data_IF_570500205324
#
_entry.id   IF_570500205324
#
_cell.length_a   1.000
_cell.length_b   1.000
_cell.length_c   1.000
_cell.angle_alpha   90.00
_cell.angle_beta   90.00
_cell.angle_gamma   90.00
#
_symmetry.space_group_name_H-M   'P 1'
#
loop_
_entity.id
_entity.type
_entity.pdbx_description
1 polymer ?
#
# COMPACT_ATOMS: atom_id res chain seq x y z
N UNK A 1 48.94 13.60 29.91
CA UNK A 1 48.11 12.54 30.22
C UNK A 1 46.76 14.19 29.55
N UNK A 2 46.32 13.65 28.23
CA UNK A 2 45.57 14.43 27.66
C UNK A 2 43.83 14.42 27.88
N UNK A 3 43.38 15.22 28.81
CA UNK A 3 41.90 14.40 29.11
C UNK A 3 40.75 14.85 28.18
N UNK A 4 40.25 13.91 27.36
CA UNK A 4 39.09 14.06 26.29
C UNK A 4 38.13 14.55 27.10
N UNK A 5 37.79 16.23 26.62
CA UNK A 5 36.36 16.74 27.20
C UNK A 5 35.35 16.37 26.31
N UNK A 6 34.10 15.90 26.43
CA UNK A 6 32.99 15.64 25.68
C UNK A 6 32.51 17.40 25.19
N UNK A 7 32.42 18.04 24.54
CA UNK A 7 32.29 19.42 24.75
C UNK A 7 30.76 19.58 23.74
N UNK A 8 30.41 18.57 23.17
CA UNK A 8 28.98 18.59 23.30
C UNK A 8 28.35 17.38 22.15
N UNK A 9 27.58 16.74 22.52
CA UNK A 9 26.80 16.20 21.83
C UNK A 9 26.23 16.29 20.67
N UNK A 10 26.73 15.75 19.54
CA UNK A 10 26.35 15.95 18.33
C UNK A 10 25.42 15.32 18.01
N UNK A 11 24.12 16.00 16.91
CA UNK A 11 22.71 15.92 16.52
C UNK A 11 22.97 14.27 16.46
N UNK A 12 22.14 13.57 16.73
CA UNK A 12 22.16 12.39 15.86
C UNK A 12 22.04 12.29 14.30
N UNK A 13 22.91 11.70 13.41
CA UNK A 13 22.89 11.60 12.44
C UNK A 13 21.84 10.70 12.24
N UNK A 14 20.84 11.43 11.05
CA UNK A 14 19.61 9.96 10.62
C UNK A 14 20.73 8.92 9.49
N UNK A 15 20.09 7.92 9.55
CA UNK A 15 20.75 7.06 8.81
C UNK A 15 19.97 7.57 7.07
N UNK A 16 21.25 7.64 6.18
CA UNK A 16 20.64 8.36 4.85
C UNK A 16 19.71 7.54 4.42
N UNK A 17 19.22 6.15 4.13
CA UNK A 17 18.66 5.36 4.30
C UNK A 17 16.98 6.05 4.63
N UNK A 18 16.67 5.86 5.78
CA UNK A 18 15.48 6.39 6.32
C UNK A 18 15.52 7.79 5.99
N UNK A 19 16.70 8.88 5.80
CA UNK A 19 16.41 10.20 5.60
C UNK A 19 15.88 10.18 4.24
N UNK A 20 16.17 9.54 3.21
CA UNK A 20 15.13 8.82 1.65
C UNK A 20 13.78 8.21 1.71
N UNK A 21 13.64 8.25 3.02
CA UNK A 21 12.22 7.35 3.06
C UNK A 21 11.44 8.81 3.25
N UNK A 22 11.73 9.69 3.57
CA UNK A 22 11.00 10.62 3.81
C UNK A 22 10.20 11.72 2.76
N UNK A 23 8.99 12.07 2.94
CA UNK A 23 8.11 12.42 1.41
C UNK A 23 7.72 13.49 2.45
N UNK A 24 7.88 15.10 2.44
CA UNK A 24 7.33 15.90 2.55
C UNK A 24 6.21 16.75 2.33
N UNK A 25 6.38 16.41 1.16
CA UNK A 25 5.27 17.14 0.10
C UNK A 25 4.80 16.28 -0.67
N UNK A 26 3.47 15.21 -1.04
CA UNK A 26 2.66 14.63 -1.23
C UNK A 26 1.73 15.27 -2.72
N UNK A 27 2.23 16.45 -3.13
CA UNK A 27 1.73 17.36 -4.13
C UNK A 27 0.17 17.77 -4.00
N UNK A 28 -0.71 17.89 -4.69
CA UNK A 28 -2.21 18.27 -4.49
C UNK A 28 -2.94 17.07 -4.89
N UNK A 29 -2.63 15.94 -4.30
CA UNK A 29 -3.33 14.55 -4.58
C UNK A 29 -4.32 14.63 -3.74
N UNK A 30 -5.63 14.50 -4.24
CA UNK A 30 -6.99 14.50 -3.92
C UNK A 30 -7.62 13.39 -4.11
N UNK A 31 -8.28 12.50 -2.96
CA UNK A 31 -9.47 11.37 -2.91
C UNK A 31 -9.80 11.49 -3.96
N UNK A 32 -10.62 12.58 -4.37
CA UNK A 32 -10.84 12.05 -5.94
C UNK A 32 -10.40 11.42 -7.68
N UNK A 33 -8.49 11.47 -7.36
CA UNK A 33 -8.41 10.20 -8.15
C UNK A 33 -8.55 9.07 -7.66
N UNK A 34 -8.75 8.92 -6.76
CA UNK A 34 -9.32 7.24 -6.48
C UNK A 34 -10.78 6.65 -6.55
N UNK A 35 -11.33 6.05 -7.58
CA UNK A 35 -12.71 5.70 -7.88
C UNK A 35 -13.32 4.49 -7.00
N UNK A 36 -14.32 4.60 -6.18
CA UNK A 36 -14.99 3.17 -5.65
C UNK A 36 -15.04 2.75 -4.65
N UNK A 37 -13.52 3.40 -3.69
CA UNK A 37 -13.37 3.06 -2.36
C UNK A 37 -14.07 4.14 -1.30
N UNK A 38 -15.01 4.75 -1.54
CA UNK A 38 -15.20 5.90 -0.60
C UNK A 38 -16.03 5.23 0.66
N UNK A 39 -15.85 3.94 1.21
CA UNK A 39 -16.45 3.21 2.63
C UNK A 39 -14.91 3.15 3.40
N UNK A 40 -14.03 2.62 2.29
CA UNK A 40 -12.43 2.05 2.95
C UNK A 40 -12.20 3.95 3.26
N UNK A 41 -12.11 4.75 2.13
CA UNK A 41 -11.63 5.88 2.65
C UNK A 41 -11.88 6.72 3.60
N UNK A 42 -13.11 6.56 4.22
CA UNK A 42 -14.02 7.01 5.09
C UNK A 42 -12.95 6.54 6.36
N UNK A 43 -13.34 5.30 6.23
CA UNK A 43 -13.00 4.37 7.45
C UNK A 43 -11.48 4.35 7.91
N UNK A 44 -10.58 5.19 6.64
CA UNK A 44 -8.81 5.27 7.00
C UNK A 44 -9.14 6.55 7.44
N UNK A 45 -9.88 7.16 7.08
CA UNK A 45 -9.63 9.01 7.42
C UNK A 45 -10.33 9.38 8.99
N UNK A 46 -11.34 8.35 9.48
CA UNK A 46 -11.95 8.33 11.01
C UNK A 46 -10.51 7.39 11.61
N UNK A 47 -9.72 6.43 11.07
CA UNK A 47 -8.82 6.07 11.67
C UNK A 47 -7.47 6.29 12.12
N UNK A 48 -7.08 7.50 10.93
CA UNK A 48 -5.99 8.34 11.18
C UNK A 48 -5.95 9.88 11.22
N UNK A 49 -7.26 10.26 10.70
CA UNK A 49 -6.83 11.69 9.99
C UNK A 49 -7.65 12.34 11.95
N UNK A 50 -9.12 11.80 12.18
CA UNK A 50 -9.72 12.33 12.96
C UNK A 50 -8.42 12.08 14.12
N UNK A 51 -7.89 11.38 14.59
CA UNK A 51 -7.16 11.11 15.48
C UNK A 51 -5.98 12.30 15.31
N UNK A 52 -5.06 12.64 14.43
CA UNK A 52 -4.28 13.31 14.50
C UNK A 52 -5.08 15.01 14.33
N UNK A 53 -6.25 14.80 13.87
CA UNK A 53 -6.46 16.31 13.65
C UNK A 53 -6.79 17.37 14.75
N UNK A 54 -7.83 16.43 15.46
CA UNK A 54 -8.76 16.16 16.63
C UNK A 54 -8.62 15.35 17.53
N UNK A 55 -7.35 15.39 18.54
CA UNK A 55 -7.09 14.00 19.46
C UNK A 55 -7.92 14.35 20.47
N UNK A 56 -8.12 15.49 21.45
CA UNK A 56 -9.19 16.00 22.53
C UNK A 56 -10.75 15.18 22.20
N UNK A 57 -11.50 15.49 21.04
CA UNK A 57 -12.38 14.58 20.94
C UNK A 57 -12.45 12.67 21.30
N UNK A 58 -11.49 12.06 20.90
CA UNK A 58 -11.06 10.71 21.71
C UNK A 58 -10.60 11.01 23.01
N UNK A 59 -10.37 12.03 23.76
CA UNK A 59 -10.49 11.84 25.03
C UNK A 59 -11.73 12.12 26.10
N UNK A 60 -12.58 13.05 25.14
CA UNK A 60 -13.68 13.15 25.61
C UNK A 60 -14.62 12.35 25.52
N UNK A 61 -14.39 11.43 24.29
CA UNK A 61 -15.75 9.63 24.17
C UNK A 61 -14.69 8.70 25.33
N UNK A 62 -13.54 9.15 25.85
CA UNK A 62 -12.88 8.49 26.62
C UNK A 62 -12.07 6.91 26.14
N UNK A 63 -11.78 6.84 24.79
CA UNK A 63 -11.56 6.19 23.64
C UNK A 63 -9.76 6.23 22.92
N UNK A 64 -9.09 5.34 23.29
CA UNK A 64 -7.87 5.37 22.22
C UNK A 64 -8.22 5.05 20.46
N UNK A 65 -7.72 6.08 19.93
CA UNK A 65 -7.79 6.23 18.83
C UNK A 65 -6.90 5.13 18.58
N UNK A 66 -7.38 4.31 17.26
CA UNK A 66 -7.30 3.17 16.48
C UNK A 66 -5.66 3.09 15.61
N UNK A 67 -5.05 2.32 15.92
CA UNK A 67 -3.92 2.55 14.93
C UNK A 67 -4.41 1.63 13.51
N UNK A 68 -3.32 2.11 12.34
CA UNK A 68 -3.67 1.99 11.10
C UNK A 68 -2.24 1.26 10.77
N UNK A 69 -2.35 0.45 9.35
CA UNK A 69 -1.02 -0.09 9.23
C UNK A 69 -0.64 -0.53 7.65
N UNK A 70 0.41 0.38 7.10
CA UNK A 70 0.25 0.18 5.57
C UNK A 70 2.36 0.46 4.95
N UNK A 71 2.90 -0.21 4.06
CA UNK A 71 4.49 -1.11 4.02
C UNK A 71 5.07 -0.61 2.88
N UNK A 72 6.45 -0.03 2.98
CA UNK A 72 7.42 -0.33 2.24
C UNK A 72 8.78 -0.01 2.33
N UNK A 73 9.45 -1.03 3.09
CA UNK A 73 10.53 -0.94 3.27
C UNK A 73 11.68 -2.12 2.95
N UNK A 74 10.99 -3.21 2.42
CA UNK A 74 11.70 -4.51 2.67
C UNK A 74 12.61 -4.82 1.81
N UNK A 75 12.33 -5.05 0.71
CA UNK A 75 13.26 -5.68 -0.85
C UNK A 75 14.91 -5.10 -0.87
N UNK A 76 15.01 -4.08 -0.35
CA UNK A 76 16.52 -3.85 -0.62
C UNK A 76 17.19 -4.63 0.52
N UNK A 77 17.48 -4.21 2.03
CA UNK A 77 18.17 -4.03 2.82
C UNK A 77 18.27 -5.44 3.69
N UNK A 78 18.66 -6.70 3.40
CA UNK A 78 18.90 -8.11 4.25
C UNK A 78 20.08 -7.87 4.92
N UNK A 79 20.01 -7.71 6.24
CA UNK A 79 21.01 -7.93 7.50
C UNK A 79 21.02 -6.67 7.83
N UNK A 80 20.50 -5.67 7.49
CA UNK A 80 20.29 -4.56 8.54
C UNK A 80 18.94 -3.76 8.71
N UNK A 81 17.86 -4.82 8.17
CA UNK A 81 16.47 -4.14 8.82
C UNK A 81 15.75 -4.02 9.49
N UNK A 82 16.98 -4.23 10.82
CA UNK A 82 16.04 -4.74 12.40
C UNK A 82 16.62 -2.80 12.72
N UNK A 83 17.81 -2.71 12.20
CA UNK A 83 18.36 -1.41 12.81
C UNK A 83 17.73 -0.50 12.10
N UNK A 84 17.68 -0.34 10.61
CA UNK A 84 16.55 0.73 10.18
C UNK A 84 15.10 0.86 10.63
N UNK A 85 14.54 -0.21 11.32
CA UNK A 85 13.01 -0.38 11.84
C UNK A 85 13.46 0.68 13.13
N UNK A 86 14.29 -0.02 13.60
CA UNK A 86 14.42 1.13 14.97
C UNK A 86 14.44 2.63 14.98
N UNK A 87 15.57 2.74 13.90
CA UNK A 87 16.06 4.05 13.49
C UNK A 87 14.67 5.07 12.64
N UNK A 88 13.94 4.54 11.91
CA UNK A 88 12.41 4.85 11.73
C UNK A 88 11.61 5.35 12.47
N UNK A 89 11.23 4.52 13.80
CA UNK A 89 10.83 4.86 14.83
C UNK A 89 11.16 5.74 15.72
N UNK A 90 12.41 5.55 16.21
CA UNK A 90 13.05 6.81 16.61
C UNK A 90 12.73 8.15 16.11
N UNK A 91 12.97 8.35 14.15
CA UNK A 91 12.78 9.84 13.60
C UNK A 91 11.20 9.76 14.00
N UNK A 92 10.36 8.83 13.96
CA UNK A 92 9.26 8.98 14.22
C UNK A 92 8.61 9.75 15.70
N UNK A 93 9.77 9.48 16.17
CA UNK A 93 9.57 9.58 17.71
C UNK A 93 9.69 11.00 18.01
N UNK A 94 10.84 11.72 17.11
CA UNK A 94 11.17 13.19 17.35
C UNK A 94 10.43 14.23 16.58
N UNK A 95 10.14 13.54 15.53
CA UNK A 95 9.32 14.92 14.10
C UNK A 95 7.70 14.15 14.39
N UNK A 96 7.30 14.20 15.70
CA UNK A 96 5.32 14.02 15.63
C UNK A 96 4.97 15.24 15.19
N UNK A 97 3.62 15.66 14.45
CA UNK A 97 3.18 14.43 14.17
C UNK A 97 3.30 13.98 13.07
N UNK A 98 3.82 12.33 12.81
CA UNK A 98 3.81 11.73 11.34
C UNK A 98 3.18 10.32 11.16
N UNK A 99 2.87 9.81 9.94
CA UNK A 99 2.41 8.68 9.66
C UNK A 99 3.77 7.81 9.08
N UNK A 100 4.18 6.46 9.77
CA UNK A 100 4.76 5.45 8.95
C UNK A 100 4.18 4.57 8.25
N UNK A 101 4.36 4.50 6.78
CA UNK A 101 3.75 3.64 6.24
C UNK A 101 5.02 2.32 5.38
N UNK A 102 4.17 1.66 5.97
CA UNK A 102 4.62 -0.12 5.33
C UNK A 102 4.13 -0.57 4.15
N UNK A 103 4.79 -1.10 3.17
CA UNK A 103 3.94 -1.83 1.75
C UNK A 103 4.70 -3.20 2.07
N UNK A 104 4.12 -4.46 1.47
CA UNK A 104 4.28 -5.85 1.28
C UNK A 104 4.79 -6.53 2.62
N UNK A 105 4.13 -6.16 3.96
CA UNK A 105 4.28 -6.35 4.95
C UNK A 105 4.85 -8.45 5.43
N UNK A 106 3.92 -9.20 4.62
CA UNK A 106 4.24 -10.20 4.76
C UNK A 106 5.43 -10.67 4.03
N UNK A 107 6.66 -10.25 3.74
CA UNK A 107 7.82 -10.44 3.46
C UNK A 107 8.46 -10.69 4.82
N UNK A 108 8.32 -9.51 5.62
CA UNK A 108 8.83 -10.02 7.04
C UNK A 108 8.13 -10.19 8.05
N UNK A 109 6.70 -10.04 7.85
CA UNK A 109 5.84 -10.56 8.72
C UNK A 109 4.59 -12.05 8.83
N UNK A 110 5.35 -12.95 7.38
CA UNK A 110 5.13 -14.02 7.57
C UNK A 110 5.49 -15.29 8.35
N UNK A 111 4.40 -16.28 8.46
CA UNK A 111 4.53 -17.40 9.30
C UNK A 111 6.29 -18.17 9.37
N UNK A 112 6.58 -18.13 10.58
CA UNK A 112 7.79 -18.15 10.79
C UNK A 112 8.25 -19.53 9.52
N UNK A 113 9.17 -19.46 8.56
CA UNK A 113 9.94 -20.57 7.92
C UNK A 113 10.45 -21.76 8.38
N UNK A 114 10.55 -23.13 8.72
CA UNK A 114 10.86 -24.14 9.16
C UNK A 114 12.52 -24.67 8.88
N UNK A 115 13.06 -23.88 7.71
CA UNK A 115 14.22 -23.78 7.11
C UNK A 115 15.54 -23.61 7.49
N UNK A 116 15.59 -23.06 8.85
CA UNK A 116 16.84 -22.52 9.50
C UNK A 116 18.03 -21.89 8.47
N UNK A 117 17.67 -21.16 7.59
CA UNK A 117 18.65 -20.55 6.76
C UNK A 117 19.05 -18.90 7.56
N UNK A 118 20.08 -18.24 7.44
CA UNK A 118 20.59 -17.05 7.80
C UNK A 118 19.46 -16.20 7.26
N UNK A 119 18.95 -16.05 6.35
CA UNK A 119 18.16 -15.68 5.53
C UNK A 119 16.75 -15.05 6.57
N UNK A 120 16.04 -15.87 6.96
CA UNK A 120 15.46 -16.97 7.65
C UNK A 120 15.09 -16.25 8.99
N UNK A 121 16.69 -15.99 9.89
CA UNK A 121 16.79 -15.86 11.05
C UNK A 121 16.98 -14.43 10.95
N UNK A 122 17.26 -13.56 10.05
CA UNK A 122 17.26 -12.56 9.83
C UNK A 122 15.67 -11.27 9.50
N UNK A 123 15.24 -11.99 8.62
CA UNK A 123 13.80 -11.83 8.92
C UNK A 123 12.95 -12.28 9.79
N UNK A 124 12.87 -13.10 10.58
CA UNK A 124 12.13 -13.46 12.24
C UNK A 124 13.04 -12.17 13.32
N UNK A 125 14.35 -11.97 13.17
CA UNK A 125 14.68 -10.67 13.75
C UNK A 125 14.38 -9.96 14.01
N UNK A 126 14.01 -9.32 12.31
CA UNK A 126 13.28 -7.64 11.80
C UNK A 126 12.06 -7.73 12.71
N UNK A 127 11.01 -9.06 12.60
CA UNK A 127 9.62 -9.08 12.37
C UNK A 127 10.06 -8.93 14.36
N UNK A 128 10.49 -9.76 15.03
CA UNK A 128 10.93 -9.17 16.76
C UNK A 128 11.05 -7.94 17.05
N UNK A 129 11.71 -7.12 16.18
CA UNK A 129 11.76 -5.76 16.43
C UNK A 129 11.17 -5.34 16.17
N UNK A 130 10.21 -5.21 15.20
CA UNK A 130 9.13 -4.58 14.58
C UNK A 130 7.95 -4.65 15.73
N UNK A 131 7.56 -6.39 16.02
CA UNK A 131 6.91 -6.29 17.20
C UNK A 131 6.95 -5.46 18.51
N UNK A 132 8.49 -5.36 19.11
CA UNK A 132 9.07 -4.51 19.98
C UNK A 132 8.54 -3.44 19.92
N UNK A 133 8.95 -2.64 18.60
CA UNK A 133 8.47 -0.94 18.31
C UNK A 133 6.67 -0.85 18.29
N UNK A 134 6.28 -1.88 18.19
CA UNK A 134 4.84 -1.83 17.97
C UNK A 134 4.31 -2.02 19.91
N UNK A 135 4.54 -2.48 20.46
CA UNK A 135 4.23 -2.41 21.93
C UNK A 135 4.58 -1.45 22.36
N UNK A 136 6.12 -0.85 22.39
CA UNK A 136 6.19 0.26 22.89
C UNK A 136 5.36 1.78 22.52
N UNK A 137 4.47 1.46 21.47
CA UNK A 137 3.82 2.37 20.34
C UNK A 137 2.77 3.19 21.04
N UNK A 138 2.34 2.78 22.15
CA UNK A 138 1.37 3.93 23.22
C UNK A 138 1.92 4.81 23.57
N UNK A 139 2.99 4.99 23.69
CA UNK A 139 3.44 6.08 23.96
C UNK A 139 3.59 7.65 23.03
N UNK A 140 3.75 7.13 21.98
CA UNK A 140 3.81 7.67 20.77
C UNK A 140 2.20 8.68 20.06
N UNK A 141 1.51 9.06 20.99
CA UNK A 141 0.35 9.47 20.49
C UNK A 141 0.18 10.65 19.57
N UNK A 142 0.65 10.88 19.06
CA UNK A 142 0.67 11.74 17.37
C UNK A 142 1.55 10.90 16.05
N UNK A 143 2.34 9.46 16.39
CA UNK A 143 2.62 8.78 15.32
C UNK A 143 1.65 7.64 15.05
N UNK A 144 0.79 7.64 13.52
CA UNK A 144 0.43 6.58 13.10
C UNK A 144 0.78 6.20 12.25
N UNK A 145 0.39 4.48 12.47
CA UNK A 145 0.87 3.10 11.09
C UNK A 145 0.06 3.05 10.59
N UNK A 146 0.39 2.83 8.88
CA UNK A 146 -0.52 2.03 7.85
C UNK A 146 1.06 0.52 7.57
N UNK A 147 0.21 -0.37 7.59
CA UNK A 147 0.65 -1.35 6.64
C UNK A 147 -0.11 -2.02 5.80
N UNK A 148 0.48 -2.82 4.37
CA UNK A 148 -0.42 -3.08 3.43
C UNK A 148 -0.24 -4.48 2.84
N UNK A 149 -0.76 -5.57 2.72
CA UNK A 149 -0.20 -6.72 2.12
C UNK A 149 -1.61 -7.33 1.61
N UNK A 150 -0.55 -7.99 0.73
CA UNK A 150 -1.81 -8.68 -0.78
C UNK A 150 -1.94 -9.85 -0.04
N UNK A 151 -1.63 -10.58 1.23
CA UNK A 151 -1.35 -11.88 1.78
C UNK A 151 -1.80 -11.89 2.76
N UNK A 152 -2.57 -11.47 3.83
CA UNK A 152 -2.74 -11.51 5.03
C UNK A 152 -3.37 -12.77 5.64
N UNK A 153 -3.30 -13.90 5.28
CA UNK A 153 -3.20 -15.13 5.24
C UNK A 153 -2.09 -15.57 6.24
N UNK A 154 -1.15 -15.07 5.15
CA UNK A 154 0.22 -15.64 5.57
C UNK A 154 0.76 -14.55 6.82
N UNK A 155 0.54 -13.19 7.42
CA UNK A 155 0.62 -13.18 8.48
C UNK A 155 0.53 -13.63 9.74
N UNK A 156 2.02 -13.34 10.49
CA UNK A 156 2.09 -13.85 11.82
C UNK A 156 0.78 -13.56 12.84
N UNK A 157 0.37 -14.52 13.08
CA UNK A 157 -0.56 -13.49 13.86
C UNK A 157 -0.62 -12.39 15.03
N UNK A 158 1.16 -12.69 15.45
CA UNK A 158 1.19 -12.32 17.10
C UNK A 158 1.32 -10.87 16.43
N UNK A 159 1.46 -10.20 14.92
CA UNK A 159 0.92 -8.70 14.46
C UNK A 159 -0.58 -8.42 14.53
N UNK A 160 -1.51 -9.42 14.70
CA UNK A 160 -3.20 -9.12 14.29
C UNK A 160 -3.42 -9.26 15.81
N UNK A 161 -2.69 -9.16 17.08
CA UNK A 161 -3.08 -8.95 18.51
C UNK A 161 -3.81 -7.40 18.81
N UNK A 162 -4.95 -7.51 19.24
CA UNK A 162 -5.09 -6.44 19.84
C UNK A 162 -3.95 -5.51 20.78
N UNK A 163 -4.22 -4.13 20.04
CA UNK A 163 -3.39 -2.79 21.06
C UNK A 163 -1.90 -2.57 19.68
N UNK A 164 -1.73 -3.80 19.02
CA UNK A 164 -0.70 -3.75 18.01
C UNK A 164 -1.35 -3.46 16.21
N UNK A 165 -2.67 -4.06 15.74
CA UNK A 165 -3.02 -3.94 14.72
C UNK A 165 -4.57 -3.71 14.93
N UNK A 166 -5.51 -2.64 15.47
CA UNK A 166 -6.45 -2.53 15.95
C UNK A 166 -7.59 -2.35 14.88
N UNK A 167 -7.20 -2.16 13.46
CA UNK A 167 -8.06 -1.62 12.83
C UNK A 167 -7.77 -2.68 11.08
N UNK A 168 -8.56 -3.29 9.98
CA UNK A 168 -8.32 -3.70 9.08
C UNK A 168 -9.08 -3.36 8.38
N UNK A 169 -8.40 -3.13 7.07
CA UNK A 169 -9.18 -2.64 5.44
C UNK A 169 -9.11 -2.92 4.79
N UNK A 170 -10.01 -3.67 4.57
CA UNK A 170 -10.42 -4.87 3.37
C UNK A 170 -10.39 -3.93 1.80
N UNK A 171 -9.63 -3.73 0.81
CA UNK A 171 -9.78 -3.41 -0.49
C UNK A 171 -10.01 -4.31 -1.44
N UNK A 172 -11.52 -4.79 -1.72
CA UNK A 172 -11.97 -5.52 -2.65
C UNK A 172 -12.00 -5.19 -4.05
N UNK A 173 -11.87 -6.05 -5.11
CA UNK A 173 -11.99 -6.09 -6.13
C UNK A 173 -13.14 -5.19 -6.59
N UNK A 174 -13.31 -4.09 -7.19
CA UNK A 174 -14.12 -3.32 -7.82
C UNK A 174 -15.65 -3.84 -8.18
N UNK A 175 -16.59 -3.32 -7.81
CA UNK A 175 -18.01 -3.71 -8.37
C UNK A 175 -18.15 -3.17 -9.67
N UNK A 176 -19.27 -3.45 -10.19
CA UNK A 176 -19.29 -2.72 -11.30
C UNK A 176 -19.37 -1.39 -11.90
N UNK A 177 -20.12 -0.48 -10.69
CA UNK A 177 -20.02 0.53 -10.61
C UNK A 177 -18.66 1.73 -10.47
N UNK A 178 -17.97 0.72 -9.29
CA UNK A 178 -16.30 1.25 -9.10
C UNK A 178 -15.44 1.17 -10.27
N UNK A 179 -15.65 0.30 -11.35
CA UNK A 179 -14.96 -0.19 -12.32
C UNK A 179 -15.16 0.68 -13.37
N UNK A 180 -16.98 2.07 -12.96
CA UNK A 180 -16.86 2.53 -14.04
C UNK A 180 -16.16 3.92 -13.81
N UNK A 181 -16.45 4.37 -12.77
CA UNK A 181 -15.91 5.37 -11.71
C UNK A 181 -13.77 5.54 -12.19
N UNK A 182 -13.43 4.45 -12.09
CA UNK A 182 -11.86 4.22 -12.28
C UNK A 182 -11.77 4.79 -13.76
N UNK A 183 -12.46 3.84 -14.71
CA UNK A 183 -12.18 3.89 -15.73
C UNK A 183 -12.21 5.13 -16.20
N UNK A 184 -13.37 6.23 -15.78
CA UNK A 184 -13.70 7.57 -16.24
C UNK A 184 -12.69 7.88 -15.54
N UNK A 185 -11.99 8.10 -14.55
CA UNK A 185 -10.89 8.81 -13.55
C UNK A 185 -9.75 8.57 -15.28
N UNK A 186 -9.32 7.07 -15.32
CA UNK A 186 -7.89 7.11 -15.92
C UNK A 186 -8.51 7.47 -17.75
N UNK A 187 -9.37 7.49 -18.18
CA UNK A 187 -10.10 8.27 -19.56
C UNK A 187 -9.84 9.98 -19.81
N UNK A 188 -10.20 10.33 -17.84
CA UNK A 188 -10.19 11.83 -18.53
C UNK A 188 -9.12 12.56 -19.70
N UNK A 189 -8.06 12.17 -19.08
CA UNK A 189 -6.96 12.51 -19.89
C UNK A 189 -6.82 12.64 -21.55
N UNK A 190 -7.64 11.44 -21.65
CA UNK A 190 -7.26 10.93 -23.02
C UNK A 190 -8.33 11.88 -24.14
N UNK A 191 -7.62 12.24 -25.90
CA UNK A 191 -8.53 12.30 -26.51
C UNK A 191 -9.28 11.80 -27.04
N UNK A 192 -10.88 12.28 -27.03
CA UNK A 192 -11.60 10.80 -27.22
C UNK A 192 -12.32 11.80 -28.47
N UNK A 193 -12.84 10.71 -29.31
CA UNK A 193 -13.92 11.45 -29.91
C UNK A 193 -14.97 10.14 -30.57
N UNK A 194 -16.44 10.75 -30.30
CA UNK A 194 -17.60 10.36 -30.45
C UNK A 194 -18.03 10.01 -29.22
N UNK A 195 -19.13 9.38 -29.18
CA UNK A 195 -19.65 8.79 -27.52
C UNK A 195 -18.77 7.24 -27.31
N UNK A 196 -18.47 7.44 -25.62
CA UNK A 196 -18.06 5.94 -25.14
C UNK A 196 -18.82 5.59 -24.21
N UNK A 197 -19.51 4.28 -24.87
CA UNK A 197 -20.27 3.58 -23.99
C UNK A 197 -19.01 2.72 -23.05
N UNK A 198 -19.05 3.41 -21.74
CA UNK A 198 -18.28 2.64 -20.73
C UNK A 198 -18.92 1.83 -19.87
N UNK A 199 -20.05 1.48 -19.99
CA UNK A 199 -20.88 0.57 -19.52
C UNK A 199 -20.72 -1.29 -20.35
N UNK A 200 -20.49 -1.08 -21.47
CA UNK A 200 -20.95 -1.86 -22.29
C UNK A 200 -19.16 -2.40 -22.21
N UNK A 201 -17.88 -1.33 -21.93
CA UNK A 201 -16.51 -1.98 -21.62
C UNK A 201 -16.37 -2.66 -20.41
N UNK A 202 -17.24 -1.81 -19.15
CA UNK A 202 -17.30 -2.22 -18.15
C UNK A 202 -18.31 -3.82 -17.21
N UNK A 203 -18.87 -4.08 -18.11
CA UNK A 203 -19.59 -5.31 -18.82
C UNK A 203 -18.41 -6.37 -18.81
N UNK A 204 -17.48 -6.67 -20.03
CA UNK A 204 -16.70 -7.00 -20.44
C UNK A 204 -15.16 -7.38 -19.42
N UNK A 205 -15.48 -6.22 -18.11
CA UNK A 205 -14.32 -6.12 -17.72
C UNK A 205 -14.46 -6.77 -16.42
N UNK A 206 -15.22 -7.84 -16.42
CA UNK A 206 -15.27 -8.84 -14.64
C UNK A 206 -14.14 -9.19 -14.38
N UNK A 207 -14.21 -8.97 -12.86
CA UNK A 207 -12.94 -9.43 -12.31
C UNK A 207 -11.53 -8.60 -12.31
N UNK A 208 -12.03 -7.59 -13.00
CA UNK A 208 -10.24 -6.56 -13.36
C UNK A 208 -10.31 -5.66 -11.57
N UNK A 209 -9.02 -5.29 -11.55
CA UNK A 209 -8.51 -4.27 -10.49
C UNK A 209 -8.62 -3.19 -11.19
N UNK A 210 -8.05 -2.18 -10.89
CA UNK A 210 -7.88 -0.94 -10.98
C UNK A 210 -6.45 -0.89 -11.89
N UNK A 211 -5.69 -1.53 -11.61
CA UNK A 211 -4.72 -1.84 -12.57
C UNK A 211 -4.85 -1.96 -14.04
N UNK A 212 -5.61 -3.29 -14.24
CA UNK A 212 -6.32 -3.77 -15.34
C UNK A 212 -7.09 -2.58 -16.06
N UNK A 213 -7.79 -1.78 -15.21
CA UNK A 213 -8.46 -1.02 -16.11
C UNK A 213 -8.01 0.56 -16.86
N UNK A 214 -6.74 0.91 -15.99
CA UNK A 214 -5.84 1.80 -16.50
C UNK A 214 -4.78 1.06 -17.56
N UNK A 215 -4.76 -0.26 -17.70
CA UNK A 215 -4.18 -0.62 -18.91
C UNK A 215 -5.31 -0.71 -20.01
N UNK A 216 -6.35 -1.16 -19.69
CA UNK A 216 -7.71 -1.18 -20.86
C UNK A 216 -7.50 0.52 -21.11
N UNK A 217 -7.20 1.49 -20.64
CA UNK A 217 -7.43 3.04 -21.41
C UNK A 217 -5.80 3.02 -21.94
N UNK A 218 -4.98 2.47 -21.48
CA UNK A 218 -3.86 2.25 -22.18
C UNK A 218 -3.42 2.12 -23.41
N UNK A 219 -3.83 0.65 -23.74
CA UNK A 219 -4.24 -0.13 -24.81
C UNK A 219 -5.22 0.06 -25.62
N UNK A 220 -6.15 0.84 -25.28
CA UNK A 220 -6.90 1.71 -26.27
C UNK A 220 -6.60 2.95 -26.84
N UNK A 221 -5.64 3.90 -26.32
CA UNK A 221 -4.80 4.89 -26.57
C UNK A 221 -3.44 4.41 -27.52
N UNK A 222 -3.38 3.33 -27.40
CA UNK A 222 -2.03 2.59 -28.19
C UNK A 222 -2.51 2.16 -29.45
N UNK A 223 -3.83 1.60 -29.61
CA UNK A 223 -4.45 1.14 -30.56
C UNK A 223 -5.07 2.58 -31.80
N UNK A 224 -5.50 3.60 -30.82
CA UNK A 224 -5.49 4.96 -32.04
C UNK A 224 -3.97 4.96 -32.39
N UNK A 225 -3.25 4.86 -31.76
CA UNK A 225 -1.71 5.41 -32.41
C UNK A 225 -1.63 4.59 -33.45
N UNK A 226 -1.46 2.97 -33.17
CA UNK A 226 -1.59 2.35 -34.49
C UNK A 226 -2.05 2.40 -35.31
N UNK A 227 -3.91 3.06 -35.44
CA UNK A 227 -4.81 3.55 -36.53
C UNK A 227 -4.32 5.00 -37.06
N UNK A 228 -2.65 5.50 -36.64
CA UNK A 228 -2.34 7.07 -37.27
C UNK A 228 -3.38 7.78 -36.65
N UNK A 229 -4.18 7.86 -35.59
CA UNK A 229 -4.91 9.08 -34.95
C UNK A 229 -4.85 9.40 -33.70
N UNK A 230 -5.23 10.49 -33.42
CA UNK A 230 -4.97 11.55 -32.55
C UNK A 230 -5.57 11.24 -31.40
N UNK A 231 -7.25 10.53 -31.84
CA UNK A 231 -7.88 10.33 -30.86
C UNK A 231 -8.64 9.10 -30.78
N UNK A 232 -9.09 8.54 -29.63
CA UNK A 232 -9.65 7.30 -28.95
C UNK A 232 -11.06 6.92 -29.28
N UNK A 233 -11.46 6.11 -29.74
CA UNK A 233 -13.06 5.63 -30.32
C UNK A 233 -13.70 4.60 -29.48
N UNK A 234 -15.00 4.48 -29.35
CA UNK A 234 -15.46 3.46 -28.84
C UNK A 234 -14.65 1.51 -28.89
N UNK A 235 -14.59 1.63 -30.11
CA UNK A 235 -13.79 0.25 -30.77
C UNK A 235 -12.54 0.04 -29.96
N UNK A 236 -11.35 1.20 -29.74
CA UNK A 236 -10.52 0.95 -29.57
C UNK A 236 -10.49 0.12 -27.72
N UNK A 237 -11.57 1.01 -27.02
CA UNK A 237 -12.02 0.43 -25.68
C UNK A 237 -12.11 -1.03 -25.71
N UNK A 238 -13.30 -1.36 -26.84
CA UNK A 238 -14.03 -2.46 -26.78
C UNK A 238 -12.71 -3.81 -27.29
N UNK A 239 -11.87 -2.93 -28.29
CA UNK A 239 -10.48 -3.78 -28.36
C UNK A 239 -9.93 -4.39 -27.11
N UNK A 240 -9.35 -3.37 -26.51
CA UNK A 240 -8.22 -3.47 -25.11
C UNK A 240 -9.09 -4.40 -24.53
N UNK A 241 -10.00 -4.26 -24.12
CA UNK A 241 -10.64 -5.09 -22.81
C UNK A 241 -10.89 -6.45 -23.30
N UNK A 242 -10.98 -6.75 -24.33
CA UNK A 242 -11.40 -7.86 -24.87
C UNK A 242 -10.01 -8.20 -24.90
N UNK A 243 -8.58 -8.05 -25.39
CA UNK A 243 -7.27 -8.84 -25.55
C UNK A 243 -7.06 -8.50 -24.11
N UNK A 244 -7.27 -7.79 -23.21
CA UNK A 244 -6.91 -8.15 -21.95
C UNK A 244 -7.49 -9.15 -21.22
N UNK A 245 -9.13 -8.97 -21.21
CA UNK A 245 -9.43 -10.76 -20.79
C UNK A 245 -9.14 -11.68 -21.60
N UNK A 246 -9.13 -11.80 -22.45
CA UNK A 246 -8.44 -13.05 -22.82
C UNK A 246 -7.03 -13.24 -22.41
N UNK A 247 -5.92 -12.42 -22.24
CA UNK A 247 -4.76 -12.60 -21.47
C UNK A 247 -4.86 -12.95 -20.04
N UNK A 248 -5.65 -12.50 -19.25
CA UNK A 248 -6.00 -12.89 -17.53
C UNK A 248 -6.90 -14.26 -17.75
N UNK A 249 -7.63 -14.64 -18.92
CA UNK A 249 -7.96 -16.29 -18.92
C UNK A 249 -6.92 -16.96 -19.36
N UNK A 250 -5.57 -16.56 -19.80
CA UNK A 250 -4.45 -17.53 -20.16
C UNK A 250 -3.59 -17.92 -18.85
N UNK A 251 -3.14 -16.20 -18.32
CA UNK A 251 -3.06 -16.41 -17.11
C UNK A 251 -3.38 -17.56 -15.82
N UNK A 252 -4.75 -17.30 -15.73
CA UNK A 252 -5.53 -18.09 -14.72
C UNK A 252 -5.39 -19.66 -14.94
N UNK A 253 -5.39 -19.72 -16.32
CA UNK A 253 -5.71 -21.53 -17.07
C UNK A 253 -3.81 -22.17 -16.71
N UNK A 254 -3.09 -21.07 -16.78
CA UNK A 254 -1.30 -21.75 -16.59
C UNK A 254 -1.06 -21.80 -15.11
N UNK A 255 -1.86 -21.11 -14.25
CA UNK A 255 -1.61 -20.92 -12.73
C UNK A 255 -2.89 -22.84 -12.57
N UNK A 256 -4.12 -22.84 -13.16
CA UNK A 256 -4.10 -24.19 -12.65
C UNK A 256 -3.41 -25.13 -13.20
N UNK A 257 -3.00 -25.47 -14.23
CA UNK A 257 -2.24 -26.47 -15.24
C UNK A 257 -0.64 -26.58 -14.06
N UNK A 258 -0.27 -25.60 -12.83
CA UNK A 258 1.30 -25.47 -12.67
C UNK A 258 0.48 -26.05 -10.93
N UNK A 259 -0.34 -26.52 -10.79
CA UNK A 259 -0.94 -26.85 -9.54
C UNK A 259 -1.44 -28.60 -9.45
N UNK A 260 -1.52 -28.48 -10.68
CA UNK A 260 -2.23 -30.05 -11.21
C UNK A 260 -0.93 -31.01 -11.24
N UNK A 261 0.35 -30.69 -11.79
CA UNK A 261 1.91 -31.44 -12.42
C UNK A 261 2.51 -31.66 -11.40
N UNK A 262 2.06 -31.46 -9.99
CA UNK A 262 3.13 -32.58 -9.10
C UNK A 262 2.00 -33.76 -8.26
N UNK A 263 1.71 -34.33 -9.09
CA UNK A 263 1.98 -36.29 -8.53
C UNK A 263 2.90 -36.69 -9.01
#
# INVERSE_FOLDING_TARGET
MTTLTIMRALPREVDPVVYNMLHEHPGNISYSAVGGLSDQIRELRESIELPLMNPELFLRVGIKPPKVVSSAIIDKYIGESARLIREMFGYARDHQPCIIFMDEIDAIGGRRFSEGTSADREIQRTLMELLNQLDGFDQLGKVKMIMATNRPDVLDPALLRPGRLDRKIEIPLPNEQSRMEILKIHAAGIAKHGEIDYEAVVKLAEGFNGADLRNVCTEAGMSAIRAERDYVIHEDFMKAVRKLNEAKKLESSAHYSADFGKD
#
